data_IF_820563351560
#
_entry.id   IF_820563351560
#
_cell.length_a   1.000
_cell.length_b   1.000
_cell.length_c   1.000
_cell.angle_alpha   90.00
_cell.angle_beta   90.00
_cell.angle_gamma   90.00
#
_symmetry.space_group_name_H-M   'P 1'
#
loop_
_entity.id
_entity.type
_entity.pdbx_description
1 polymer ?
#
# COMPACT_ATOMS: atom_id res chain seq x y z
N UNK A 1 87.10 -70.07 19.38
CA UNK A 1 88.13 -69.34 20.62
C UNK A 1 87.97 -68.19 20.38
N UNK A 2 86.65 -67.73 21.02
CA UNK A 2 86.30 -66.23 20.99
C UNK A 2 85.83 -66.22 22.75
N UNK A 3 85.88 -67.14 23.38
CA UNK A 3 85.66 -66.67 24.70
C UNK A 3 86.71 -66.26 26.21
N UNK A 4 88.20 -66.99 25.36
CA UNK A 4 89.16 -66.61 26.53
C UNK A 4 89.43 -65.11 26.14
N UNK A 5 89.28 -64.53 25.02
CA UNK A 5 89.09 -63.13 24.83
C UNK A 5 88.55 -61.98 25.48
N UNK A 6 86.98 -62.86 25.91
CA UNK A 6 86.26 -61.85 26.63
C UNK A 6 86.52 -61.73 27.75
N UNK A 7 87.16 -62.70 28.73
CA UNK A 7 87.48 -63.16 29.95
C UNK A 7 88.90 -62.37 30.37
N UNK A 8 89.35 -62.63 29.94
CA UNK A 8 90.82 -61.66 29.43
C UNK A 8 90.38 -59.80 30.00
N UNK A 9 89.36 -60.05 28.75
CA UNK A 9 89.43 -58.32 28.87
C UNK A 9 88.31 -57.91 30.41
N UNK A 10 87.79 -58.83 30.51
CA UNK A 10 86.41 -58.07 31.58
C UNK A 10 87.72 -58.83 33.32
N UNK A 11 88.65 -59.11 33.25
CA UNK A 11 89.90 -58.95 34.18
C UNK A 11 90.39 -58.00 34.31
N UNK A 12 90.63 -57.51 32.89
CA UNK A 12 91.59 -56.07 32.60
C UNK A 12 90.77 -54.84 33.07
N UNK A 13 89.35 -55.30 32.37
CA UNK A 13 88.31 -54.02 32.91
C UNK A 13 88.09 -53.89 34.76
N UNK A 14 87.78 -55.15 35.07
CA UNK A 14 87.61 -55.48 36.66
C UNK A 14 89.05 -54.09 37.32
N UNK A 15 90.15 -54.96 37.25
CA UNK A 15 91.58 -54.28 37.78
C UNK A 15 91.54 -53.01 37.75
N UNK A 16 91.36 -52.62 36.33
CA UNK A 16 91.21 -50.79 36.14
C UNK A 16 90.03 -50.25 37.41
N UNK A 17 88.76 -51.02 37.03
CA UNK A 17 87.88 -50.28 38.31
C UNK A 17 88.11 -50.58 39.61
N UNK A 18 88.84 -51.14 39.72
CA UNK A 18 89.93 -51.48 41.32
C UNK A 18 90.70 -50.50 41.48
N UNK A 19 91.84 -50.32 40.58
CA UNK A 19 92.41 -48.81 40.46
C UNK A 19 91.61 -48.22 40.32
N UNK A 20 90.74 -47.35 39.95
CA UNK A 20 89.53 -46.26 40.11
C UNK A 20 88.93 -45.79 41.06
N UNK A 21 88.54 -47.20 41.87
CA UNK A 21 87.65 -47.27 43.26
C UNK A 21 88.24 -47.41 44.53
N UNK A 22 89.25 -46.42 44.53
CA UNK A 22 90.46 -47.32 45.74
C UNK A 22 89.88 -47.02 47.32
N UNK A 23 88.75 -45.68 47.47
CA UNK A 23 88.71 -45.21 48.57
C UNK A 23 87.03 -45.15 48.82
N UNK A 24 86.73 -45.29 49.36
CA UNK A 24 85.09 -45.76 50.29
C UNK A 24 84.51 -44.09 49.83
N UNK A 25 85.04 -43.26 49.80
CA UNK A 25 84.70 -41.22 48.77
C UNK A 25 84.17 -42.12 47.75
N UNK A 26 85.01 -42.27 46.92
CA UNK A 26 84.93 -42.65 45.71
C UNK A 26 83.53 -43.79 44.70
N UNK A 27 83.14 -44.61 45.83
CA UNK A 27 81.91 -45.59 45.92
C UNK A 27 80.89 -44.60 46.35
N UNK A 28 80.57 -43.67 47.67
CA UNK A 28 79.54 -42.85 48.30
C UNK A 28 79.33 -41.52 46.54
N UNK A 29 80.95 -41.18 46.06
CA UNK A 29 80.27 -40.25 45.30
C UNK A 29 80.04 -40.98 43.62
N UNK A 30 80.13 -42.47 44.10
CA UNK A 30 79.54 -42.86 42.54
C UNK A 30 77.96 -43.38 42.53
N UNK A 31 77.41 -43.52 43.71
CA UNK A 31 76.40 -43.99 44.66
C UNK A 31 75.87 -42.43 44.61
N UNK A 32 76.27 -41.37 44.86
CA UNK A 32 75.70 -39.92 44.76
C UNK A 32 75.18 -39.54 43.47
N UNK A 33 76.42 -40.22 42.28
CA UNK A 33 75.92 -39.77 41.08
C UNK A 33 74.58 -40.42 40.57
N UNK A 34 74.77 -41.69 40.60
CA UNK A 34 73.47 -42.50 40.30
C UNK A 34 72.06 -42.02 40.93
N UNK A 35 71.56 -42.06 42.57
CA UNK A 35 71.05 -41.23 42.59
C UNK A 35 70.63 -39.58 42.25
N UNK A 36 71.41 -38.84 41.66
CA UNK A 36 71.48 -37.60 40.81
C UNK A 36 70.71 -37.59 39.78
N UNK A 37 71.39 -38.88 38.81
CA UNK A 37 70.90 -39.43 37.73
C UNK A 37 69.27 -39.38 37.60
N UNK A 38 69.00 -40.88 38.45
CA UNK A 38 67.51 -41.24 39.08
C UNK A 38 66.33 -40.06 39.11
N UNK A 39 67.08 -39.24 39.69
CA UNK A 39 66.26 -37.96 40.41
C UNK A 39 66.05 -37.14 38.65
N UNK A 40 67.07 -36.99 38.18
CA UNK A 40 67.01 -35.85 36.54
C UNK A 40 66.22 -36.72 36.35
N UNK A 41 66.37 -37.98 36.08
CA UNK A 41 65.05 -38.82 34.92
C UNK A 41 63.72 -38.77 35.48
N UNK A 42 63.90 -39.12 36.68
CA UNK A 42 62.25 -38.59 37.23
C UNK A 42 61.50 -37.50 36.96
N UNK A 43 62.63 -36.34 36.69
CA UNK A 43 62.10 -34.55 36.46
C UNK A 43 62.16 -34.68 35.09
N UNK A 44 63.21 -35.66 34.22
CA UNK A 44 62.61 -35.71 32.58
C UNK A 44 61.36 -36.10 32.07
N UNK A 45 61.03 -37.34 32.88
CA UNK A 45 59.89 -37.79 32.46
C UNK A 45 58.82 -37.32 33.48
N UNK A 46 58.84 -36.46 34.29
CA UNK A 46 57.85 -35.70 34.85
C UNK A 46 57.72 -34.82 33.48
N UNK A 47 58.59 -33.67 33.31
CA UNK A 47 58.11 -32.59 32.20
C UNK A 47 57.79 -33.07 30.99
N UNK A 48 58.40 -34.19 29.95
CA UNK A 48 57.80 -34.67 28.91
C UNK A 48 56.21 -35.35 29.30
N UNK A 49 55.77 -35.63 30.36
CA UNK A 49 54.27 -36.30 30.59
C UNK A 49 53.98 -35.13 30.69
N UNK A 50 54.62 -33.82 31.56
CA UNK A 50 53.23 -32.21 31.30
C UNK A 50 53.11 -32.14 30.14
N UNK A 51 54.49 -32.04 29.25
CA UNK A 51 54.12 -31.29 27.89
C UNK A 51 53.32 -32.42 27.21
N UNK A 52 53.45 -33.71 27.10
CA UNK A 52 52.57 -34.36 26.83
C UNK A 52 51.25 -34.20 26.64
N UNK A 53 50.51 -34.07 28.00
CA UNK A 53 49.60 -33.50 28.29
C UNK A 53 48.86 -32.80 28.05
N UNK A 54 49.98 -31.61 28.04
CA UNK A 54 49.69 -30.12 27.40
C UNK A 54 49.12 -29.73 26.36
N UNK A 55 49.93 -30.70 25.47
CA UNK A 55 50.18 -31.01 23.64
C UNK A 55 48.47 -31.62 23.38
N UNK A 56 48.05 -32.57 24.10
CA UNK A 56 46.79 -33.41 23.88
C UNK A 56 45.98 -32.06 23.78
N UNK A 57 45.39 -31.66 25.66
CA UNK A 57 44.80 -30.81 25.75
C UNK A 57 44.70 -29.42 24.03
N UNK A 58 45.71 -29.15 24.04
CA UNK A 58 45.66 -28.12 23.17
C UNK A 58 45.23 -28.32 22.00
N UNK A 59 45.34 -29.99 21.72
CA UNK A 59 44.71 -30.16 20.11
C UNK A 59 43.44 -30.87 20.41
N UNK A 60 42.92 -31.08 21.69
CA UNK A 60 41.33 -31.18 22.02
C UNK A 60 40.59 -29.84 21.35
N UNK A 61 41.34 -28.77 22.10
CA UNK A 61 40.89 -27.44 22.09
C UNK A 61 40.97 -27.07 20.89
N UNK A 62 41.80 -27.58 19.68
CA UNK A 62 41.67 -26.92 18.20
C UNK A 62 40.77 -27.78 17.64
N UNK A 63 40.17 -29.21 18.03
CA UNK A 63 39.33 -29.49 17.37
C UNK A 63 38.11 -29.16 17.49
N UNK A 64 37.88 -29.10 18.97
CA UNK A 64 36.53 -28.30 19.47
C UNK A 64 36.31 -26.42 18.63
N UNK A 65 37.35 -26.04 18.76
CA UNK A 65 37.10 -24.81 18.01
C UNK A 65 36.84 -24.94 16.54
N UNK A 66 37.52 -25.63 15.60
CA UNK A 66 37.41 -26.19 14.60
C UNK A 66 35.97 -26.30 14.00
N UNK A 67 35.32 -27.64 15.18
CA UNK A 67 34.23 -28.00 14.69
C UNK A 67 32.97 -26.70 15.05
N UNK A 68 32.90 -25.74 16.05
CA UNK A 68 32.10 -24.71 16.40
C UNK A 68 32.33 -23.57 14.78
N UNK A 69 33.46 -23.87 14.38
CA UNK A 69 34.12 -22.87 13.44
C UNK A 69 32.86 -23.29 12.06
N UNK A 70 32.77 -24.79 12.12
CA UNK A 70 32.00 -25.36 10.76
C UNK A 70 30.55 -25.42 11.14
N UNK A 71 30.66 -25.64 12.47
CA UNK A 71 28.60 -25.50 13.13
C UNK A 71 28.11 -24.18 12.49
N UNK A 72 29.26 -22.99 12.96
CA UNK A 72 28.79 -21.60 12.52
C UNK A 72 28.35 -21.44 10.90
N UNK A 73 29.36 -22.06 10.32
CA UNK A 73 29.28 -21.73 8.60
C UNK A 73 28.39 -22.40 8.30
N UNK A 74 27.69 -23.76 8.51
CA UNK A 74 26.76 -23.73 8.06
C UNK A 74 25.10 -23.54 9.11
N UNK A 75 25.12 -22.82 10.37
CA UNK A 75 23.56 -22.15 10.69
C UNK A 75 23.70 -21.04 9.78
N UNK A 76 24.73 -20.40 8.81
CA UNK A 76 24.07 -18.98 8.11
C UNK A 76 23.75 -19.22 6.77
N UNK A 77 21.86 -18.78 7.31
CA UNK A 77 21.32 -18.71 5.99
C UNK A 77 21.97 -19.05 4.77
N UNK A 78 21.57 -20.28 4.19
CA UNK A 78 21.74 -19.98 2.79
C UNK A 78 21.21 -19.24 2.05
N UNK A 79 22.73 -18.72 0.86
CA UNK A 79 22.14 -17.65 0.31
C UNK A 79 21.10 -17.89 -0.94
N UNK A 80 20.78 -18.94 -1.03
CA UNK A 80 19.58 -19.65 -1.53
C UNK A 80 18.05 -18.95 -1.09
N UNK A 81 17.86 -18.73 0.29
CA UNK A 81 16.90 -18.77 0.87
C UNK A 81 16.46 -17.10 0.99
N UNK A 82 17.48 -16.57 1.26
CA UNK A 82 17.92 -14.76 1.39
C UNK A 82 17.11 -14.34 -0.23
N UNK A 83 18.26 -14.80 -1.23
CA UNK A 83 17.57 -14.79 -2.36
C UNK A 83 16.07 -15.02 -3.23
N UNK A 84 15.76 -16.29 -2.37
CA UNK A 84 14.47 -16.52 -2.52
C UNK A 84 13.43 -15.22 -2.04
N UNK A 85 13.89 -14.81 -0.63
CA UNK A 85 12.91 -14.00 -0.12
C UNK A 85 12.66 -12.79 -0.61
N UNK A 86 14.22 -12.20 -1.20
CA UNK A 86 14.35 -11.20 -1.76
C UNK A 86 13.36 -10.82 -2.80
N UNK A 87 13.42 -11.88 -3.87
CA UNK A 87 12.46 -11.78 -5.44
C UNK A 87 10.85 -11.82 -4.37
N UNK A 88 10.87 -12.70 -3.68
CA UNK A 88 9.32 -12.52 -3.08
C UNK A 88 8.87 -11.19 -2.48
N UNK A 89 9.38 -10.53 -1.69
CA UNK A 89 9.70 -8.78 -1.47
C UNK A 89 9.23 -8.07 -2.32
N UNK A 90 10.51 -8.77 -3.62
CA UNK A 90 10.32 -7.05 -4.74
C UNK A 90 8.96 -7.65 -5.61
N UNK A 91 8.58 -8.59 -5.86
CA UNK A 91 7.23 -9.17 -6.00
C UNK A 91 5.94 -8.71 -5.78
N UNK A 92 6.16 -8.74 -4.49
CA UNK A 92 4.98 -8.06 -3.73
C UNK A 92 5.10 -6.42 -3.50
N UNK A 93 6.21 -5.97 -3.29
CA UNK A 93 6.15 -3.98 -3.46
C UNK A 93 5.53 -3.52 -4.96
N UNK A 94 6.08 -4.71 -6.32
CA UNK A 94 5.44 -4.40 -7.70
C UNK A 94 3.62 -4.75 -7.63
N UNK A 95 3.74 -5.81 -6.86
CA UNK A 95 1.84 -5.93 -6.79
C UNK A 95 1.10 -4.71 -6.31
N UNK A 96 2.07 -4.49 -5.31
CA UNK A 96 1.22 -3.44 -4.31
C UNK A 96 1.11 -2.41 -4.99
N UNK A 97 2.22 -1.80 -5.70
CA UNK A 97 2.19 -0.47 -7.01
C UNK A 97 1.40 -0.49 -8.09
N UNK A 98 0.69 -2.30 -8.51
CA UNK A 98 0.21 -1.88 -9.57
C UNK A 98 -1.57 -2.06 -8.80
N UNK A 99 -1.68 -2.72 -7.67
CA UNK A 99 -3.08 -2.34 -7.16
C UNK A 99 -3.27 -0.54 -6.91
N UNK A 100 -2.14 -0.64 -6.39
CA UNK A 100 -2.84 1.33 -5.70
C UNK A 100 -2.90 2.18 -7.18
N UNK A 101 -1.91 2.21 -8.58
CA UNK A 101 -2.61 2.58 -10.07
C UNK A 101 -3.70 1.68 -10.35
N UNK A 102 -4.11 0.57 -10.49
CA UNK A 102 -4.92 0.19 -10.45
C UNK A 102 -6.86 0.63 -9.96
N UNK A 103 -6.28 0.36 -8.57
CA UNK A 103 -7.72 1.70 -7.72
C UNK A 103 -7.39 3.13 -8.28
N UNK A 104 -6.75 4.00 -8.24
CA UNK A 104 -6.69 5.04 -8.36
C UNK A 104 -7.22 5.35 -10.13
N UNK A 105 -7.07 3.98 -10.88
CA UNK A 105 -7.45 3.93 -12.15
C UNK A 105 -9.27 4.18 -11.90
N UNK A 106 -9.69 3.39 -11.21
CA UNK A 106 -11.16 2.75 -10.57
C UNK A 106 -11.63 4.28 -10.22
N UNK A 107 -11.23 4.98 -9.66
CA UNK A 107 -11.75 6.12 -8.50
C UNK A 107 -12.23 7.27 -9.60
N UNK A 108 -11.03 7.34 -10.42
CA UNK A 108 -11.25 8.56 -11.40
C UNK A 108 -11.97 7.92 -12.46
N UNK A 109 -12.58 6.59 -12.83
CA UNK A 109 -13.69 6.30 -13.95
C UNK A 109 -14.63 6.94 -13.63
N UNK A 110 -14.99 6.20 -11.87
CA UNK A 110 -16.45 6.27 -11.04
C UNK A 110 -16.71 7.68 -10.81
N UNK A 111 -15.59 8.66 -10.53
CA UNK A 111 -15.80 10.05 -10.35
C UNK A 111 -15.76 11.43 -11.65
N UNK A 112 -15.15 10.37 -12.48
CA UNK A 112 -15.47 10.87 -13.98
C UNK A 112 -16.85 10.67 -14.62
N UNK A 113 -17.22 9.72 -14.16
CA UNK A 113 -18.79 9.37 -15.04
C UNK A 113 -19.91 10.32 -14.10
N UNK A 114 -19.53 10.34 -12.71
CA UNK A 114 -20.68 10.86 -11.99
C UNK A 114 -20.43 12.65 -12.38
N UNK A 115 -18.94 13.48 -12.24
CA UNK A 115 -19.15 14.44 -12.88
C UNK A 115 -19.79 14.93 -14.14
N UNK A 116 -19.91 13.68 -15.18
CA UNK A 116 -20.41 14.14 -16.30
C UNK A 116 -21.75 13.97 -16.46
N UNK A 117 -22.16 13.33 -16.05
CA UNK A 117 -24.03 13.41 -15.76
C UNK A 117 -24.37 14.43 -15.07
N UNK A 118 -23.68 14.72 -14.13
CA UNK A 118 -23.71 16.16 -13.09
C UNK A 118 -23.94 17.25 -13.82
N UNK A 119 -22.64 16.85 -14.78
CA UNK A 119 -22.28 18.56 -15.84
C UNK A 119 -23.80 18.71 -16.82
N UNK A 120 -24.36 16.63 -17.04
CA UNK A 120 -25.68 16.97 -18.15
C UNK A 120 -26.77 17.69 -17.21
N UNK A 121 -27.37 17.26 -16.38
CA UNK A 121 -28.16 17.76 -15.43
C UNK A 121 -28.06 19.17 -15.35
N UNK A 122 -27.04 19.62 -14.75
CA UNK A 122 -26.46 21.28 -14.64
C UNK A 122 -27.01 22.18 -15.66
N UNK A 123 -26.65 21.49 -17.34
CA UNK A 123 -27.22 22.12 -18.15
C UNK A 123 -28.74 22.28 -18.68
N UNK A 124 -29.72 20.59 -17.97
CA UNK A 124 -30.88 20.41 -18.65
C UNK A 124 -31.82 21.73 -17.38
N UNK A 125 -31.43 22.12 -16.40
CA UNK A 125 -31.62 22.44 -15.26
C UNK A 125 -31.11 24.30 -15.75
N UNK A 126 -30.21 24.26 -16.15
CA UNK A 126 -30.13 25.70 -16.80
C UNK A 126 -30.94 26.17 -17.91
N UNK A 127 -31.22 25.58 -19.00
CA UNK A 127 -32.06 25.28 -19.91
C UNK A 127 -33.48 25.66 -19.95
N UNK A 128 -34.17 24.49 -18.56
CA UNK A 128 -34.98 25.04 -18.18
C UNK A 128 -35.66 26.27 -17.17
N UNK A 129 -34.90 26.88 -17.04
CA UNK A 129 -34.81 27.63 -16.09
C UNK A 129 -35.01 29.29 -16.91
N UNK A 130 -34.08 28.59 -17.61
CA UNK A 130 -34.44 30.17 -19.33
C UNK A 130 -35.75 30.36 -20.06
N UNK A 131 -35.64 28.58 -20.22
CA UNK A 131 -37.27 28.67 -20.42
C UNK A 131 -38.82 28.88 -19.88
N UNK A 132 -38.46 28.63 -18.94
CA UNK A 132 -39.20 29.23 -17.46
C UNK A 132 -39.35 30.58 -17.73
N UNK A 133 -37.86 31.22 -17.27
CA UNK A 133 -38.22 32.71 -17.78
C UNK A 133 -38.70 33.65 -18.77
N UNK A 134 -38.71 33.04 -20.05
CA UNK A 134 -39.36 33.09 -21.30
C UNK A 134 -40.78 33.27 -21.67
N UNK A 135 -41.25 32.01 -20.54
CA UNK A 135 -42.43 31.93 -20.84
C UNK A 135 -43.35 33.42 -19.67
N UNK A 136 -42.78 32.97 -18.23
CA UNK A 136 -43.23 33.76 -17.38
C UNK A 136 -43.36 35.52 -18.08
N UNK A 137 -42.26 35.86 -18.99
CA UNK A 137 -42.35 36.96 -19.45
C UNK A 137 -43.35 37.25 -21.05
N UNK A 138 -43.64 36.23 -21.53
CA UNK A 138 -44.74 36.02 -22.35
C UNK A 138 -46.00 36.15 -21.97
N UNK A 139 -46.23 35.29 -20.69
CA UNK A 139 -47.77 35.44 -20.08
C UNK A 139 -47.89 36.58 -19.39
N UNK A 140 -46.93 37.21 -18.65
CA UNK A 140 -47.00 38.81 -17.91
C UNK A 140 -47.36 39.56 -19.52
N UNK A 141 -46.51 39.91 -20.87
CA UNK A 141 -46.86 40.14 -22.05
C UNK A 141 -48.55 39.98 -22.16
N UNK A 142 -48.58 38.82 -22.61
CA UNK A 142 -50.21 38.62 -22.76
C UNK A 142 -51.15 39.06 -21.50
N UNK A 143 -50.59 39.01 -20.61
CA UNK A 143 -51.98 39.35 -19.58
C UNK A 143 -51.99 40.76 -19.35
N UNK A 144 -50.67 41.77 -19.99
CA UNK A 144 -51.72 43.37 -20.02
C UNK A 144 -51.96 43.89 -20.93
N UNK A 145 -51.69 42.87 -22.35
CA UNK A 145 -52.74 43.00 -23.33
C UNK A 145 -54.02 43.00 -23.20
N UNK A 146 -54.56 41.63 -22.44
CA UNK A 146 -55.71 41.17 -22.20
C UNK A 146 -56.24 42.26 -21.23
N UNK A 147 -55.63 43.00 -20.45
CA UNK A 147 -56.10 43.72 -19.56
C UNK A 147 -55.97 44.83 -19.62
N UNK A 148 -55.30 45.74 -20.92
CA UNK A 148 -55.54 46.33 -21.66
C UNK A 148 -56.85 46.57 -22.39
N UNK A 149 -57.41 45.31 -22.84
CA UNK A 149 -58.69 45.40 -24.27
C UNK A 149 -59.47 45.36 -22.54
N UNK A 150 -59.67 44.72 -21.65
CA UNK A 150 -60.73 44.90 -21.40
C UNK A 150 -61.09 46.35 -20.27
N UNK A 151 -59.67 46.98 -20.33
CA UNK A 151 -60.56 48.24 -20.27
C UNK A 151 -60.58 49.35 -20.97
N UNK A 152 -60.49 48.75 -22.05
CA UNK A 152 -60.54 50.10 -23.25
C UNK A 152 -62.69 49.55 -23.73
N UNK A 153 -62.73 48.10 -23.68
CA UNK A 153 -64.10 47.72 -24.25
C UNK A 153 -64.66 46.97 -22.99
N UNK A 154 -64.25 46.79 -21.55
CA UNK A 154 -65.47 46.51 -20.85
C UNK A 154 -66.22 45.25 -20.95
N UNK A 155 -65.16 44.40 -21.52
CA UNK A 155 -66.41 43.29 -22.01
C UNK A 155 -65.36 41.87 -21.39
N UNK A 156 -66.11 41.63 -20.70
CA UNK A 156 -65.65 39.75 -20.28
C UNK A 156 -66.57 38.75 -21.33
N UNK A 157 -65.06 37.80 -21.76
CA UNK A 157 -65.77 37.11 -22.96
C UNK A 157 -65.94 35.55 -22.31
N UNK A 158 -67.42 35.09 -22.79
CA UNK A 158 -67.40 33.75 -22.19
C UNK A 158 -66.98 32.71 -23.20
N UNK A 159 -65.94 32.03 -22.32
CA UNK A 159 -64.82 30.70 -22.57
C UNK A 159 -65.60 29.28 -23.25
N UNK A 160 -66.82 29.15 -22.36
CA UNK A 160 -67.57 27.72 -22.19
C UNK A 160 -67.39 27.10 -23.42
N UNK A 161 -68.04 27.61 -24.68
CA UNK A 161 -68.06 27.57 -25.96
C UNK A 161 -67.90 28.24 -26.68
N UNK A 162 -66.53 27.73 -27.93
CA UNK A 162 -65.97 28.34 -28.55
C UNK A 162 -66.46 28.26 -29.92
N UNK A 163 -67.29 27.87 -30.22
CA UNK A 163 -68.43 27.97 -31.17
C UNK A 163 -68.90 29.09 -31.28
N UNK A 164 -69.04 30.04 -30.78
CA UNK A 164 -69.41 31.46 -30.42
C UNK A 164 -68.95 32.01 -29.80
N UNK A 165 -68.81 33.53 -31.00
CA UNK A 165 -68.65 35.05 -29.76
C UNK A 165 -69.38 35.45 -29.39
N UNK A 166 -68.87 35.18 -27.97
CA UNK A 166 -69.93 35.77 -26.50
C UNK A 166 -69.39 36.13 -25.84
N UNK A 167 -70.51 37.00 -24.60
CA UNK A 167 -69.48 37.80 -23.80
C UNK A 167 -70.34 38.56 -23.12
N UNK A 168 -70.15 39.56 -21.89
CA UNK A 168 -70.78 40.35 -21.44
C UNK A 168 -69.89 41.45 -21.29
N UNK A 169 -71.31 43.19 -21.73
CA UNK A 169 -70.64 44.46 -21.58
C UNK A 169 -70.61 44.31 -20.06
N UNK A 170 -69.69 44.84 -19.52
CA UNK A 170 -70.06 45.87 -18.14
C UNK A 170 -69.71 47.29 -17.42
N UNK A 171 -70.41 47.74 -16.30
CA UNK A 171 -70.31 49.07 -15.93
C UNK A 171 -69.34 49.39 -15.19
N UNK A 172 -69.02 50.40 -15.20
CA UNK A 172 -67.71 51.35 -13.88
C UNK A 172 -67.74 50.28 -12.67
N UNK A 173 -69.21 49.05 -12.32
CA UNK A 173 -68.89 48.68 -10.63
C UNK A 173 -68.93 47.13 -11.15
N UNK A 174 -68.79 46.94 -12.54
CA UNK A 174 -68.48 45.56 -13.05
C UNK A 174 -69.98 44.69 -13.22
N UNK A 175 -70.16 45.64 -13.20
CA UNK A 175 -72.35 44.98 -13.06
C UNK A 175 -72.57 44.60 -14.76
N UNK A 176 -72.98 43.36 -15.21
CA UNK A 176 -73.37 42.86 -16.77
C UNK A 176 -74.21 44.39 -16.89
N UNK A 177 -74.21 44.72 -17.80
CA UNK A 177 -75.15 45.93 -18.91
C UNK A 177 -75.44 45.30 -20.45
N UNK A 178 -75.02 44.10 -20.51
CA UNK A 178 -75.73 43.72 -21.85
C UNK A 178 -74.82 42.77 -22.31
N UNK A 179 -75.66 41.59 -22.32
CA UNK A 179 -75.01 40.07 -23.27
C UNK A 179 -74.91 40.22 -24.46
N UNK A 180 -74.12 39.43 -25.35
CA UNK A 180 -74.30 39.43 -26.62
C UNK A 180 -73.76 38.03 -27.56
N UNK A 181 -73.94 37.79 -28.32
CA UNK A 181 -73.75 36.43 -29.03
C UNK A 181 -74.05 36.74 -30.15
N UNK A 182 -72.59 36.14 -31.14
CA UNK A 182 -72.59 35.82 -32.49
C UNK A 182 -72.38 34.60 -33.18
N UNK A 183 -72.67 34.33 -34.07
CA UNK A 183 -72.53 33.39 -34.78
C UNK A 183 -71.52 33.47 -36.10
N UNK A 184 -70.44 32.74 -35.87
CA UNK A 184 -69.22 32.79 -36.90
C UNK A 184 -69.54 32.46 -38.42
N UNK A 185 -70.53 31.62 -38.64
CA UNK A 185 -70.91 30.67 -39.44
C UNK A 185 -72.21 31.62 -40.47
N UNK A 186 -72.51 32.55 -39.46
CA UNK A 186 -74.01 33.42 -39.97
C UNK A 186 -73.37 34.80 -40.38
N UNK A 187 -72.66 35.63 -39.64
CA UNK A 187 -71.90 36.41 -39.66
C UNK A 187 -70.74 37.25 -39.46
N UNK A 188 -69.74 37.80 -40.66
CA UNK A 188 -68.26 37.75 -41.07
C UNK A 188 -68.18 38.58 -39.66
N UNK A 189 -66.52 38.42 -39.70
CA UNK A 189 -66.21 39.20 -38.97
C UNK A 189 -65.87 40.45 -38.62
N UNK A 190 -66.49 41.27 -39.63
CA UNK A 190 -66.27 42.67 -39.87
C UNK A 190 -67.66 43.36 -38.92
N UNK A 191 -68.61 42.14 -39.91
CA UNK A 191 -69.92 43.01 -38.97
C UNK A 191 -70.27 42.91 -37.52
N UNK A 192 -69.64 41.80 -37.17
CA UNK A 192 -69.73 41.03 -35.79
C UNK A 192 -68.69 42.35 -35.15
N UNK A 193 -67.35 43.05 -35.45
CA UNK A 193 -66.59 43.79 -34.45
C UNK A 193 -67.91 45.13 -34.69
N UNK A 194 -68.22 45.42 -36.08
CA UNK A 194 -68.83 46.55 -36.18
C UNK A 194 -69.67 46.93 -34.77
N UNK A 195 -70.68 45.72 -34.94
CA UNK A 195 -71.73 45.81 -34.13
C UNK A 195 -71.47 45.76 -32.54
N UNK A 196 -70.23 44.80 -32.02
CA UNK A 196 -69.21 44.89 -30.73
C UNK A 196 -69.39 46.49 -30.64
N UNK A 197 -68.46 47.05 -31.71
CA UNK A 197 -67.77 48.54 -31.45
C UNK A 197 -69.54 49.70 -30.99
N UNK A 198 -70.15 49.88 -31.70
CA UNK A 198 -71.41 49.97 -31.81
C UNK A 198 -72.50 50.02 -30.28
N UNK A 199 -71.94 48.89 -29.70
CA UNK A 199 -72.49 48.39 -28.30
C UNK A 199 -71.74 49.05 -26.86
N UNK A 200 -70.23 49.31 -27.65
CA UNK A 200 -69.50 49.90 -26.30
C UNK A 200 -69.85 51.18 -26.40
N UNK A 201 -69.95 51.40 -27.61
CA UNK A 201 -70.01 52.99 -27.55
C UNK A 201 -71.57 53.72 -27.57
N UNK A 202 -72.35 52.99 -27.02
CA UNK A 202 -73.67 53.41 -26.53
C UNK A 202 -73.60 53.74 -25.07
#
# INVERSE_FOLDING_TARGET
>A
MGEASGILKLISYSDDLVKVLKDERDINNLAQCLQHREALRSSCDSDFNEVQNSLRDYQIKTDECKRKTEAAKLEVVADEELDRLQREFDVDAEIETMVADLALFCFSTVIGSEISDLERQRIDVQEKKRNLKRREQDEFREQRKLAMYASVTNIIPNLEDQSRDMGYIVDSNKKIVQKFEFDPTKTTAFQTCDSVWKMIAS
#
